data_IF_093373464447
#
_entry.id   IF_093373464447
#
_cell.length_a   1.000
_cell.length_b   1.000
_cell.length_c   1.000
_cell.angle_alpha   90.00
_cell.angle_beta   90.00
_cell.angle_gamma   90.00
#
_symmetry.space_group_name_H-M   'P 1'
#
loop_
_entity.id
_entity.type
_entity.pdbx_description
1 polymer ?
#
# COMPACT_ATOMS: atom_id res chain seq x y z
N UNK A 1 31.64 34.49 29.74
CA UNK A 1 31.42 34.22 28.58
C UNK A 1 30.83 33.26 27.79
N UNK A 2 31.25 31.64 28.56
CA UNK A 2 31.20 30.37 28.13
C UNK A 2 30.44 29.23 28.30
N UNK A 3 30.21 29.97 30.00
CA UNK A 3 28.71 28.86 30.30
C UNK A 3 27.42 29.06 29.99
N UNK A 4 27.30 30.24 29.07
CA UNK A 4 26.05 30.17 29.06
C UNK A 4 25.57 29.17 27.39
N UNK A 5 25.97 28.75 26.42
CA UNK A 5 26.82 28.05 25.30
C UNK A 5 26.21 26.45 25.47
N UNK A 6 26.52 26.27 27.00
CA UNK A 6 26.74 24.99 27.32
C UNK A 6 25.07 24.33 27.63
N UNK A 7 24.00 25.57 27.64
CA UNK A 7 22.56 25.20 28.32
C UNK A 7 21.58 25.03 27.19
N UNK A 8 22.24 26.06 26.41
CA UNK A 8 21.11 25.78 24.70
C UNK A 8 21.65 24.59 24.18
N UNK A 9 22.87 23.94 24.18
CA UNK A 9 23.39 22.38 23.15
C UNK A 9 22.36 21.45 24.49
N UNK A 10 22.95 21.24 25.41
CA UNK A 10 21.05 20.47 26.31
C UNK A 10 20.03 20.28 25.52
N UNK A 11 19.31 21.50 25.49
CA UNK A 11 18.21 21.78 25.32
C UNK A 11 17.66 21.57 23.65
N UNK A 12 18.51 21.35 23.27
CA UNK A 12 18.34 20.81 21.31
C UNK A 12 18.48 18.85 21.38
N UNK A 13 19.38 18.74 22.27
CA UNK A 13 19.63 17.40 22.56
C UNK A 13 18.33 16.68 23.04
N UNK A 14 17.37 17.11 23.81
CA UNK A 14 16.51 16.58 24.23
C UNK A 14 14.91 16.18 23.75
N UNK A 15 15.22 17.07 22.68
CA UNK A 15 13.73 16.79 21.57
C UNK A 15 14.20 15.68 20.04
N UNK A 16 14.76 14.57 20.80
CA UNK A 16 14.08 13.48 20.72
C UNK A 16 12.94 12.70 20.95
N UNK A 17 12.11 13.65 20.81
CA UNK A 17 10.77 12.60 20.95
C UNK A 17 11.07 11.11 20.17
N UNK A 18 11.02 10.20 21.38
CA UNK A 18 11.05 8.84 21.01
C UNK A 18 9.21 9.01 20.64
N UNK A 19 8.78 9.06 19.20
CA UNK A 19 8.24 8.06 19.01
C UNK A 19 7.89 7.25 19.58
N UNK A 20 7.61 6.46 20.73
CA UNK A 20 7.22 5.58 21.13
C UNK A 20 6.31 4.75 20.28
N UNK A 21 7.10 4.07 19.65
CA UNK A 21 6.82 2.93 18.47
C UNK A 21 5.37 1.98 18.87
N UNK A 22 4.62 3.13 19.08
CA UNK A 22 3.40 1.96 19.74
C UNK A 22 3.15 0.98 18.61
N UNK A 23 3.68 -0.24 19.05
CA UNK A 23 3.89 -1.52 17.71
C UNK A 23 2.29 -1.56 17.30
N UNK A 24 1.67 -1.51 16.49
CA UNK A 24 0.81 -1.61 15.87
C UNK A 24 0.05 -3.31 16.27
N UNK A 25 -0.84 -2.76 17.04
CA UNK A 25 -1.57 -3.83 17.20
C UNK A 25 -2.33 -4.15 16.26
N UNK A 26 -1.98 -5.31 15.06
CA UNK A 26 -3.18 -5.62 14.40
C UNK A 26 -3.88 -6.31 15.25
N UNK A 27 -5.23 -6.38 14.69
CA UNK A 27 -6.33 -7.42 15.86
C UNK A 27 -6.54 -7.64 14.07
N UNK A 28 -6.98 -9.21 14.12
CA UNK A 28 -7.64 -9.63 13.15
C UNK A 28 -9.07 -9.38 12.85
N UNK A 29 -9.80 -8.58 11.76
CA UNK A 29 -11.02 -8.16 11.93
C UNK A 29 -11.63 -9.13 11.51
N UNK A 30 -11.47 -10.68 10.94
CA UNK A 30 -12.23 -11.40 10.33
C UNK A 30 -12.17 -10.88 8.88
N UNK A 31 -12.74 -11.63 7.67
CA UNK A 31 -12.90 -11.51 6.76
C UNK A 31 -14.09 -10.55 6.51
N UNK A 32 -13.84 -9.17 5.27
CA UNK A 32 -14.95 -8.59 4.83
C UNK A 32 -15.86 -9.49 4.10
N UNK A 33 -16.92 -8.88 5.02
CA UNK A 33 -18.66 -9.26 4.16
C UNK A 33 -18.44 -9.67 3.10
N UNK A 34 -18.56 -10.75 2.24
CA UNK A 34 -18.78 -10.98 0.50
C UNK A 34 -19.23 -10.00 -0.37
N UNK A 35 -20.57 -8.70 0.16
CA UNK A 35 -20.40 -7.84 -0.10
C UNK A 35 -19.17 -6.62 -0.36
N UNK A 36 -18.79 -6.96 0.38
CA UNK A 36 -17.55 -6.05 -0.18
C UNK A 36 -16.19 -6.21 -0.68
N UNK A 37 -16.42 -7.27 -0.89
CA UNK A 37 -15.10 -8.13 -1.43
C UNK A 37 -15.32 -7.93 -3.28
N UNK A 38 -13.98 -7.09 -3.67
CA UNK A 38 -13.93 -6.70 -5.31
C UNK A 38 -13.72 -7.86 -5.75
N UNK A 39 -14.55 -8.40 -6.63
CA UNK A 39 -13.83 -9.92 -7.79
C UNK A 39 -12.80 -9.61 -8.44
N UNK A 40 -12.23 -8.02 -8.20
CA UNK A 40 -10.74 -8.11 -9.13
C UNK A 40 -9.58 -8.41 -8.38
N UNK A 41 -10.04 -7.63 -6.93
CA UNK A 41 -9.18 -7.73 -6.29
C UNK A 41 -8.94 -9.27 -5.76
N UNK A 42 -7.88 -10.44 -5.48
CA UNK A 42 -8.12 -11.43 -4.74
C UNK A 42 -8.50 -11.17 -2.93
N UNK A 43 -8.16 -12.61 -1.94
CA UNK A 43 -8.62 -12.25 -1.24
C UNK A 43 -8.01 -11.58 0.13
N UNK A 44 -6.75 -11.90 -0.16
CA UNK A 44 -5.43 -10.85 0.54
C UNK A 44 -5.34 -9.30 0.58
N UNK A 45 -5.95 -9.24 -1.00
CA UNK A 45 -5.90 -7.69 -0.94
C UNK A 45 -6.91 -7.06 -0.55
N UNK A 46 -8.11 -7.95 -0.86
CA UNK A 46 -9.60 -7.47 0.12
C UNK A 46 -9.40 -7.05 0.82
N UNK A 47 -8.68 -7.53 1.70
CA UNK A 47 -8.51 -8.12 3.58
C UNK A 47 -7.92 -6.52 3.79
N UNK A 48 -6.22 -7.06 3.14
CA UNK A 48 -5.54 -5.65 3.08
C UNK A 48 -6.45 -4.35 3.04
N UNK A 49 -7.17 -4.12 2.45
CA UNK A 49 -7.71 -3.27 1.95
C UNK A 49 -9.16 -2.71 3.00
N UNK A 50 -9.64 -3.82 3.67
CA UNK A 50 -10.04 -2.92 4.47
C UNK A 50 -9.53 -3.37 6.50
N UNK A 51 -8.47 -3.79 6.44
CA UNK A 51 -7.52 -3.56 7.51
C UNK A 51 -7.22 -1.86 7.45
N UNK A 52 -7.11 -2.13 5.76
CA UNK A 52 -6.58 -0.34 6.24
C UNK A 52 -8.11 0.98 5.96
N UNK A 53 -9.32 0.95 5.97
CA UNK A 53 -10.01 1.32 6.36
C UNK A 53 -10.88 1.83 8.15
N UNK A 54 -10.55 0.02 8.34
CA UNK A 54 -11.06 -0.02 9.47
C UNK A 54 -10.01 0.33 11.19
N UNK A 55 -8.86 -0.35 10.58
CA UNK A 55 -7.14 0.19 11.31
C UNK A 55 -5.98 0.87 10.87
N UNK A 56 -6.18 1.55 9.88
CA UNK A 56 -5.35 2.41 9.01
C UNK A 56 -3.76 1.76 8.55
N UNK A 57 -3.53 2.73 7.68
CA UNK A 57 -2.41 2.37 7.04
C UNK A 57 -0.94 1.26 7.71
N UNK A 58 -0.68 1.89 8.81
CA UNK A 58 0.16 0.77 9.77
C UNK A 58 -0.54 -0.34 9.97
N UNK A 59 -1.59 -0.66 9.89
CA UNK A 59 -1.89 -2.08 10.39
C UNK A 59 -2.15 -2.87 9.04
N UNK A 60 -2.88 -2.43 7.60
CA UNK A 60 -2.34 -2.70 6.84
C UNK A 60 -1.52 -3.71 5.95
N UNK A 61 -0.15 -2.30 6.23
CA UNK A 61 0.87 -2.79 5.59
C UNK A 61 1.39 -3.69 6.08
N UNK A 62 1.56 -4.05 7.92
CA UNK A 62 1.88 -5.12 8.91
C UNK A 62 1.13 -6.10 8.30
N UNK A 63 -0.21 -6.25 7.92
CA UNK A 63 -0.72 -7.23 7.27
C UNK A 63 -0.12 -7.89 5.84
N UNK A 64 0.27 -6.88 5.37
CA UNK A 64 0.42 -6.90 3.49
C UNK A 64 2.04 -7.89 3.97
N UNK A 65 2.88 -7.35 5.14
CA UNK A 65 4.16 -7.72 4.87
C UNK A 65 3.97 -8.91 6.25
N UNK A 66 2.91 -9.59 6.60
CA UNK A 66 2.86 -11.06 7.22
C UNK A 66 4.12 -11.70 6.18
N UNK A 67 3.31 -11.78 5.22
CA UNK A 67 3.76 -12.78 3.85
C UNK A 67 5.29 -11.87 3.33
N UNK A 68 6.33 -12.78 3.75
CA UNK A 68 7.93 -12.25 3.95
C UNK A 68 8.35 -12.28 2.45
N UNK A 69 7.27 -12.87 1.29
CA UNK A 69 7.71 -12.61 0.16
C UNK A 69 7.32 -11.32 -0.77
N UNK A 70 6.40 -10.47 0.24
CA UNK A 70 5.54 -9.50 -0.32
C UNK A 70 6.65 -8.21 -0.14
N UNK A 71 6.70 -7.26 -1.52
CA UNK A 71 7.22 -6.20 -1.75
C UNK A 71 6.69 -5.28 -1.04
N UNK A 72 6.77 -4.24 0.32
CA UNK A 72 6.36 -2.68 0.27
C UNK A 72 7.62 -1.32 -0.10
N UNK A 73 7.19 -0.49 -0.64
CA UNK A 73 8.01 -0.01 -0.25
C UNK A 73 7.34 1.84 -0.06
N UNK A 74 8.10 2.13 1.42
CA UNK A 74 7.29 2.99 1.94
C UNK A 74 5.96 2.17 2.55
N UNK A 75 4.65 2.83 2.04
CA UNK A 75 3.28 2.27 2.05
C UNK A 75 2.68 1.99 0.99
N UNK A 76 3.49 1.81 0.32
CA UNK A 76 2.45 1.05 -1.40
C UNK A 76 2.95 -0.16 -1.08
N UNK A 77 2.50 -0.98 -2.11
CA UNK A 77 2.03 -2.50 -2.20
C UNK A 77 2.60 -2.74 -3.66
N UNK A 78 4.17 -3.60 -3.61
CA UNK A 78 3.88 -3.72 -5.21
C UNK A 78 3.16 -4.95 -5.96
N UNK A 79 2.13 -4.67 -6.37
CA UNK A 79 1.14 -5.19 -6.89
C UNK A 79 1.22 -5.58 -8.63
N UNK A 80 0.79 -6.50 -9.20
CA UNK A 80 0.87 -6.71 -10.87
C UNK A 80 -0.77 -6.37 -11.24
N UNK A 81 -0.94 -5.67 -12.27
CA UNK A 81 -2.25 -5.24 -12.08
C UNK A 81 -2.66 -5.81 -14.26
N UNK A 82 -3.69 -6.41 -14.34
CA UNK A 82 -3.68 -7.01 -15.44
C UNK A 82 -4.65 -6.17 -15.95
N UNK A 83 -4.62 -5.13 -17.44
CA UNK A 83 -6.15 -4.61 -18.15
C UNK A 83 -6.88 -5.63 -18.96
N UNK A 84 -8.23 -5.04 -19.70
CA UNK A 84 -8.98 -5.95 -20.61
C UNK A 84 -8.00 -5.40 -21.78
N UNK A 85 -7.72 -4.38 -21.93
CA UNK A 85 -7.11 -4.35 -22.87
C UNK A 85 -5.69 -3.18 -23.12
N UNK A 86 -4.92 -3.13 -24.03
CA UNK A 86 -3.85 -2.11 -24.63
C UNK A 86 -4.60 -0.58 -24.34
N UNK A 87 -4.55 0.19 -23.50
CA UNK A 87 -5.31 1.38 -23.99
C UNK A 87 -4.21 2.69 -22.83
N UNK A 88 -3.28 3.38 -23.44
CA UNK A 88 -2.23 4.52 -22.86
C UNK A 88 -3.29 5.15 -22.11
N UNK A 89 -4.50 5.70 -21.85
CA UNK A 89 -4.84 6.09 -21.08
C UNK A 89 -5.36 5.91 -19.84
N UNK A 90 -5.66 4.33 -19.94
CA UNK A 90 -5.42 3.33 -18.63
C UNK A 90 -4.23 3.47 -17.84
N UNK A 91 -3.12 3.54 -18.48
CA UNK A 91 -1.74 4.34 -17.06
C UNK A 91 -2.03 6.09 -16.86
N UNK A 92 -2.52 6.57 -17.33
CA UNK A 92 -3.41 7.74 -17.01
C UNK A 92 -3.92 8.24 -15.77
N UNK A 93 -4.99 6.97 -15.99
CA UNK A 93 -5.77 6.71 -15.07
C UNK A 93 -5.25 6.51 -13.73
N UNK A 94 -4.16 5.14 -13.61
CA UNK A 94 -3.27 4.69 -12.65
C UNK A 94 -2.49 5.38 -11.72
N UNK A 95 -2.11 6.02 -13.22
CA UNK A 95 -1.04 7.42 -12.61
C UNK A 95 -1.97 8.30 -11.23
N UNK A 96 -3.17 9.12 -12.00
CA UNK A 96 -4.24 9.86 -11.22
C UNK A 96 -4.47 9.10 -9.57
N UNK A 97 -4.57 7.55 -9.60
CA UNK A 97 -4.66 7.27 -8.12
C UNK A 97 -3.37 7.17 -7.53
N UNK A 98 -2.21 7.44 -7.87
CA UNK A 98 -0.75 7.66 -7.02
C UNK A 98 -0.49 6.22 -7.45
N UNK A 99 -0.44 5.29 -8.29
CA UNK A 99 0.29 4.34 -8.32
C UNK A 99 1.32 4.71 -9.45
N UNK A 100 2.66 4.07 -8.69
CA UNK A 100 4.23 4.24 -9.26
C UNK A 100 4.06 2.96 -9.96
N UNK A 101 4.28 3.38 -11.67
CA UNK A 101 4.36 2.28 -12.97
C UNK A 101 6.16 2.13 -12.88
N UNK A 102 6.33 0.70 -12.32
CA UNK A 102 7.42 0.75 -12.96
C UNK A 102 8.00 -0.13 -14.13
N UNK A 103 7.16 -1.11 -14.88
CA UNK A 103 7.57 -1.84 -16.06
C UNK A 103 5.45 -2.26 -16.84
N UNK A 104 5.81 -2.30 -17.94
CA UNK A 104 4.47 -2.43 -18.23
C UNK A 104 5.16 -3.57 -19.41
N UNK A 105 3.90 -4.74 -19.46
CA UNK A 105 4.29 -5.54 -20.51
C UNK A 105 4.78 -5.45 -22.10
N UNK A 106 5.26 -6.66 -23.06
CA UNK A 106 5.05 -6.24 -24.55
C UNK A 106 4.09 -5.83 -25.29
N UNK A 107 2.85 -6.78 -24.65
CA UNK A 107 1.03 -6.61 -25.36
C UNK A 107 0.82 -5.54 -23.93
N UNK A 108 1.28 -4.53 -23.19
CA UNK A 108 0.62 -3.48 -22.67
C UNK A 108 -0.71 -4.08 -21.99
N UNK A 109 -0.56 -4.90 -21.73
CA UNK A 109 -1.58 -5.38 -20.66
C UNK A 109 -1.55 -6.37 -19.33
N UNK A 110 -0.31 -6.17 -18.90
CA UNK A 110 0.28 -6.59 -17.87
C UNK A 110 1.31 -5.41 -17.18
N UNK A 111 0.76 -4.58 -16.19
CA UNK A 111 1.13 -3.68 -14.97
C UNK A 111 2.00 -3.58 -13.96
N UNK A 112 3.20 -3.66 -13.64
CA UNK A 112 3.82 -4.16 -12.19
C UNK A 112 4.38 -2.37 -11.50
N UNK A 113 3.54 -2.38 -10.66
CA UNK A 113 3.53 -1.10 -10.09
C UNK A 113 3.67 -0.91 -8.65
N UNK A 114 3.59 0.18 -7.63
CA UNK A 114 3.97 0.27 -6.39
C UNK A 114 2.52 0.79 -6.02
N UNK A 115 0.92 0.13 -5.50
CA UNK A 115 -0.07 0.58 -5.48
C UNK A 115 -0.20 1.47 -3.69
N UNK A 116 -0.32 2.19 -4.17
CA UNK A 116 -0.88 2.92 -2.32
C UNK A 116 -2.02 2.24 -1.51
N UNK A 117 -2.02 1.88 -0.94
CA UNK A 117 -3.02 1.09 0.03
C UNK A 117 -4.20 1.68 0.18
N UNK A 118 -4.56 2.97 -0.05
CA UNK A 118 -5.51 3.94 0.29
C UNK A 118 -6.71 3.59 -1.48
N UNK A 119 -5.57 3.54 -2.25
CA UNK A 119 -6.10 3.16 -3.96
C UNK A 119 -6.56 2.10 -4.09
N UNK A 120 -6.63 0.92 -3.14
CA UNK A 120 -7.05 -0.19 -3.72
C UNK A 120 -8.25 -0.46 -3.73
N UNK A 121 -9.27 -0.05 -3.41
CA UNK A 121 -10.64 -0.36 -3.48
C UNK A 121 -11.04 0.78 -4.59
N UNK A 122 -10.47 1.77 -5.15
CA UNK A 122 -10.53 2.42 -6.25
C UNK A 122 -9.95 1.54 -7.55
N UNK A 123 -8.87 0.97 -7.69
CA UNK A 123 -8.37 0.18 -8.46
C UNK A 123 -9.27 -0.64 -8.97
N UNK A 124 -9.59 -1.28 -7.61
CA UNK A 124 -10.70 -2.54 -8.12
C UNK A 124 -12.09 -2.60 -8.41
N UNK A 125 -12.38 -1.12 -8.95
CA UNK A 125 -13.79 -0.42 -9.62
C UNK A 125 -13.51 -0.23 -10.68
N UNK A 126 -12.48 -0.34 -11.45
CA UNK A 126 -11.95 0.39 -12.35
C UNK A 126 -12.52 -0.81 -13.28
N UNK A 127 -13.16 -0.18 -14.37
CA UNK A 127 -13.38 -1.43 -15.30
C UNK A 127 -12.48 -1.88 -16.53
N UNK A 128 -11.40 -1.32 -16.91
CA UNK A 128 -10.87 -1.64 -17.38
C UNK A 128 -9.79 -2.27 -16.57
N UNK A 129 -9.73 -2.78 -15.39
CA UNK A 129 -8.84 -4.09 -14.39
C UNK A 129 -9.42 -5.03 -14.48
N UNK A 130 -9.11 -6.00 -14.88
CA UNK A 130 -9.48 -7.60 -15.16
C UNK A 130 -9.15 -7.98 -13.42
N UNK A 131 -7.81 -8.01 -13.46
CA UNK A 131 -7.43 -8.86 -12.04
C UNK A 131 -6.46 -7.96 -10.81
N UNK A 132 -5.83 -7.79 -10.61
CA UNK A 132 -4.76 -7.53 -8.93
C UNK A 132 -4.53 -8.18 -8.07
N UNK A 133 -3.19 -8.75 -8.88
CA UNK A 133 -2.19 -9.70 -8.17
C UNK A 133 -0.98 -9.37 -6.91
N UNK A 134 -0.68 -10.15 -6.09
CA UNK A 134 0.50 -9.60 -5.47
C UNK A 134 1.47 -10.76 -6.35
N UNK A 135 3.04 -9.93 -6.12
CA UNK A 135 3.58 -10.68 -6.94
C UNK A 135 4.06 -12.37 -6.50
N UNK A 136 2.94 -12.86 -5.68
CA UNK A 136 2.84 -14.22 -5.72
C UNK A 136 2.60 -15.08 -6.69
N UNK A 137 4.08 -16.17 -7.10
CA UNK A 137 3.13 -17.30 -7.94
C UNK A 137 2.42 -18.24 -7.22
N UNK A 138 1.27 -18.29 -7.77
CA UNK A 138 0.17 -19.20 -8.21
C UNK A 138 1.17 -20.55 -8.10
#
# INVERSE_FOLDING_TARGET
MILWLLIIAIYLCGCIEKDDEEIPIYTDPGYPNAYFAHPVLGWYLNKTAYIYETQGKKAAILHYRSDPVLITQESNLKLKIRTVEKDPENLDVLRKLGIDILTVSADGTTIVGYVPVSSLKELGTLDFVKNVSSEKQE
#
